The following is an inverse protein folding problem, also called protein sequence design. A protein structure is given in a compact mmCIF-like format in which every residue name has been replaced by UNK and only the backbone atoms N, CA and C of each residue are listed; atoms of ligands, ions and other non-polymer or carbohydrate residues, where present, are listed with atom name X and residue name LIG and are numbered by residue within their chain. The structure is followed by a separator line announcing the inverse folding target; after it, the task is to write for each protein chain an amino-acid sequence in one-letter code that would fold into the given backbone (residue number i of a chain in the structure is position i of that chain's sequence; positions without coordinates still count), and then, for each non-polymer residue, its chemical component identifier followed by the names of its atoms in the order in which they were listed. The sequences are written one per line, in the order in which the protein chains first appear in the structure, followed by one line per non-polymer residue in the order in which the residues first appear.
data_IF_823871328088
#
_entry.id   IF_823871328088
#
_cell.length_a   1.000
_cell.length_b   1.000
_cell.length_c   1.000
_cell.angle_alpha   90.00
_cell.angle_beta   90.00
_cell.angle_gamma   90.00
#
_symmetry.space_group_name_H-M   'P 1'
#
loop_
_entity.id
_entity.type
_entity.pdbx_description
1 polymer ?
#
# COMPACT_ATOMS: atom_id res chain seq x y z
N UNK A 1 9.80 38.36 4.67
CA UNK A 1 9.04 37.33 4.04
C UNK A 1 9.99 35.87 4.51
N UNK A 2 10.35 35.14 5.42
CA UNK A 2 10.66 34.61 5.41
C UNK A 2 9.76 33.29 6.66
N UNK A 3 9.06 34.01 7.60
CA UNK A 3 8.51 33.76 8.74
C UNK A 3 6.79 32.68 8.30
N UNK A 4 6.38 33.79 7.68
CA UNK A 4 4.88 33.44 6.79
C UNK A 4 5.22 31.99 5.85
N UNK A 5 6.38 31.67 5.41
CA UNK A 5 6.71 30.59 4.39
C UNK A 5 6.45 29.46 5.71
N UNK A 6 7.75 29.76 6.56
CA UNK A 6 7.54 28.65 7.75
C UNK A 6 6.29 28.49 8.22
N UNK A 7 5.24 29.48 8.53
CA UNK A 7 4.29 28.76 8.98
C UNK A 7 3.12 27.99 8.30
N UNK A 8 3.33 29.01 6.89
CA UNK A 8 2.51 28.06 5.66
C UNK A 8 2.99 26.55 5.82
N UNK A 9 4.29 26.52 5.67
CA UNK A 9 4.67 25.18 5.78
C UNK A 9 4.63 24.40 6.91
N UNK A 10 5.06 25.04 7.72
CA UNK A 10 3.98 23.98 9.25
C UNK A 10 2.75 23.98 9.05
N UNK A 11 1.95 24.64 9.02
CA UNK A 11 0.49 24.29 8.56
C UNK A 11 0.37 23.27 7.66
N UNK A 12 1.19 23.20 6.61
CA UNK A 12 0.92 22.15 5.65
C UNK A 12 1.26 20.25 6.22
N UNK A 13 2.60 20.68 7.03
CA UNK A 13 2.93 19.18 7.54
C UNK A 13 1.76 18.66 8.85
N UNK A 14 1.49 19.65 9.74
CA UNK A 14 0.45 19.71 10.42
C UNK A 14 -0.42 18.56 9.90
N UNK A 15 -0.89 19.31 8.48
CA UNK A 15 -2.06 18.80 8.08
C UNK A 15 -2.30 17.51 7.37
N UNK A 16 -0.67 17.39 6.85
CA UNK A 16 -0.42 16.02 6.48
C UNK A 16 -0.09 15.07 7.30
N UNK A 17 0.05 14.95 8.62
CA UNK A 17 0.25 14.11 9.46
C UNK A 17 -0.83 13.42 10.02
N UNK A 18 -2.07 14.47 10.13
CA UNK A 18 -3.40 14.24 10.49
C UNK A 18 -3.36 13.52 9.31
N UNK A 19 -3.91 13.43 8.03
CA UNK A 19 -4.28 12.90 7.13
C UNK A 19 -3.48 11.53 7.26
N UNK A 20 -2.10 11.27 7.60
CA UNK A 20 -1.74 10.02 7.73
C UNK A 20 -2.01 9.18 8.75
N UNK A 21 -2.28 9.55 10.02
CA UNK A 21 -3.04 9.29 11.28
C UNK A 21 -4.35 9.13 10.76
N UNK A 22 -5.13 9.63 10.42
CA UNK A 22 -6.57 9.14 10.01
C UNK A 22 -6.42 7.88 8.88
N UNK A 23 -5.49 8.18 7.96
CA UNK A 23 -5.78 6.73 7.05
C UNK A 23 -4.92 5.39 7.73
N UNK A 24 -4.13 5.74 8.77
CA UNK A 24 -3.85 4.72 9.17
C UNK A 24 -4.89 4.23 10.38
N UNK A 25 -5.62 5.13 10.62
CA UNK A 25 -6.74 4.67 11.66
C UNK A 25 -8.02 3.90 10.74
N UNK A 26 -7.52 4.16 9.58
CA UNK A 26 -8.62 3.85 8.81
C UNK A 26 -10.15 4.99 8.63
N UNK A 27 -10.10 6.38 9.59
CA UNK A 27 -11.31 7.19 9.17
C UNK A 27 -11.28 8.02 7.88
N UNK A 28 -11.72 7.32 6.78
CA UNK A 28 -11.43 7.82 5.69
C UNK A 28 -12.55 8.92 5.46
N UNK A 29 -13.85 8.21 5.89
CA UNK A 29 -15.38 9.13 5.83
C UNK A 29 -15.80 10.03 6.50
N UNK A 30 -16.28 11.45 6.14
CA UNK A 30 -17.19 12.11 6.33
C UNK A 30 -16.49 14.03 6.54
N UNK A 31 -16.88 14.66 7.16
CA UNK A 31 -16.26 16.31 6.74
C UNK A 31 -14.76 16.54 7.52
N UNK A 32 -14.47 15.92 8.41
CA UNK A 32 -13.35 15.62 9.15
C UNK A 32 -12.38 14.07 8.50
N UNK A 33 -12.52 13.29 7.51
CA UNK A 33 -12.28 12.65 7.54
C UNK A 33 -11.18 12.23 6.58
N UNK A 34 -10.03 11.41 6.44
CA UNK A 34 -9.03 11.42 5.73
C UNK A 34 -9.29 11.88 3.93
N UNK A 35 -10.74 11.28 3.76
CA UNK A 35 -10.39 12.03 2.21
C UNK A 35 -10.70 13.20 1.91
N UNK A 36 -11.71 13.80 2.41
CA UNK A 36 -12.49 14.88 2.21
C UNK A 36 -11.32 15.99 2.76
N UNK A 37 -9.94 16.20 3.92
CA UNK A 37 -8.99 16.79 4.21
C UNK A 37 -8.07 16.52 3.11
N UNK A 38 -7.92 15.60 2.18
CA UNK A 38 -6.84 15.38 1.31
C UNK A 38 -7.67 16.34 0.03
N UNK A 39 -8.93 16.39 -0.42
CA UNK A 39 -9.41 16.73 -1.48
C UNK A 39 -9.20 18.46 -1.14
N UNK A 40 -9.32 19.16 -0.32
CA UNK A 40 -9.46 19.90 0.20
C UNK A 40 -7.61 20.75 0.20
N UNK A 41 -6.56 20.00 0.62
CA UNK A 41 -5.30 19.80 0.72
C UNK A 41 -4.79 20.23 -0.79
N UNK A 42 -5.03 19.42 -1.75
CA UNK A 42 -4.68 18.95 -3.10
C UNK A 42 -5.38 20.49 -3.92
N UNK A 43 -6.46 20.67 -3.71
CA UNK A 43 -7.39 21.78 -4.15
C UNK A 43 -6.41 23.22 -3.57
N UNK A 44 -6.25 23.39 -2.30
CA UNK A 44 -5.75 24.24 -2.24
C UNK A 44 -4.20 24.44 -2.98
N UNK A 45 -3.70 23.58 -2.95
CA UNK A 45 -2.34 23.61 -3.74
C UNK A 45 -2.95 23.57 -4.90
N UNK A 46 -3.75 23.26 -5.86
CA UNK A 46 -3.94 23.96 -6.95
C UNK A 46 -4.24 25.05 -7.32
N UNK A 47 -5.31 25.72 -6.04
CA UNK A 47 -5.50 27.39 -6.19
C UNK A 47 -4.42 28.01 -6.16
N UNK A 48 -3.07 27.91 -4.94
CA UNK A 48 -2.23 28.38 -5.09
C UNK A 48 -1.39 28.45 -6.19
N UNK A 49 -1.11 27.62 -7.20
CA UNK A 49 -0.99 27.89 -8.60
C UNK A 49 -1.37 28.71 -9.07
N UNK A 50 -2.62 28.46 -9.35
CA UNK A 50 -3.72 29.22 -10.38
C UNK A 50 -3.02 30.89 -9.86
N UNK A 51 -3.49 30.99 -8.82
CA UNK A 51 -3.44 32.93 -8.04
C UNK A 51 -1.73 33.03 -8.30
N UNK A 52 -0.30 32.27 -8.57
CA UNK A 52 0.64 32.51 -8.14
C UNK A 52 0.93 32.43 -9.85
N UNK A 53 -0.13 32.32 -10.84
CA UNK A 53 0.64 32.28 -12.32
C UNK A 53 -0.82 33.36 -13.04
N UNK A 54 -1.54 33.85 -12.58
CA UNK A 54 -2.31 35.27 -12.44
C UNK A 54 -1.83 36.64 -11.97
N UNK A 55 -1.46 36.41 -10.69
CA UNK A 55 -0.94 37.42 -10.04
C UNK A 55 0.11 37.69 -10.33
N UNK A 56 0.63 38.47 -11.25
CA UNK A 56 1.73 39.84 -12.21
C UNK A 56 2.80 39.61 -11.38
N UNK A 57 3.65 38.50 -10.78
CA UNK A 57 5.21 38.47 -10.56
C UNK A 57 5.67 37.83 -11.80
N UNK A 58 6.63 38.84 -12.20
CA UNK A 58 7.20 38.61 -13.65
C UNK A 58 8.93 37.93 -12.57
N UNK A 59 9.01 36.90 -12.00
CA UNK A 59 9.79 35.60 -12.03
C UNK A 59 9.45 34.86 -13.07
N UNK A 60 10.06 34.63 -14.30
CA UNK A 60 9.79 33.70 -15.43
C UNK A 60 10.60 32.55 -14.63
N UNK A 61 9.86 31.38 -14.76
CA UNK A 61 10.06 30.35 -13.76
C UNK A 61 9.71 30.18 -12.54
N UNK A 62 9.06 30.67 -11.66
CA UNK A 62 9.06 30.43 -10.33
C UNK A 62 7.36 30.19 -9.94
N UNK A 63 6.74 29.23 -10.51
CA UNK A 63 5.29 28.69 -9.95
C UNK A 63 5.71 27.66 -9.47
N UNK A 64 5.58 27.67 -8.05
CA UNK A 64 6.10 26.83 -7.12
C UNK A 64 5.38 25.37 -7.48
N UNK A 65 5.89 24.43 -7.97
CA UNK A 65 5.20 22.63 -8.69
C UNK A 65 4.38 22.14 -7.13
N UNK A 66 3.39 21.54 -7.16
CA UNK A 66 3.52 20.51 -6.18
C UNK A 66 4.60 19.89 -6.09
N UNK A 67 4.90 19.72 -5.01
CA UNK A 67 5.75 18.26 -4.87
C UNK A 67 5.30 16.91 -5.09
N UNK A 68 6.21 16.58 -5.36
CA UNK A 68 5.82 15.06 -6.10
C UNK A 68 5.18 13.95 -4.94
N UNK A 69 5.46 14.26 -3.55
CA UNK A 69 5.54 12.64 -2.48
C UNK A 69 3.91 13.54 -2.37
N UNK A 70 3.29 14.56 -2.60
CA UNK A 70 1.78 15.09 -1.92
C UNK A 70 0.80 14.16 -3.47
N UNK A 71 1.32 13.70 -4.54
CA UNK A 71 0.85 12.60 -5.32
C UNK A 71 0.98 11.78 -5.26
N UNK A 72 1.90 10.98 -4.50
CA UNK A 72 2.44 9.64 -3.43
C UNK A 72 1.31 9.45 -2.23
N UNK A 73 1.26 10.46 -1.42
CA UNK A 73 0.74 10.01 -0.11
C UNK A 73 -0.82 10.40 -0.30
N UNK A 74 -1.28 11.46 -1.80
CA UNK A 74 -2.68 11.29 -1.84
C UNK A 74 -3.35 9.89 -2.48
N UNK A 75 -2.15 9.16 -3.19
CA UNK A 75 -2.74 7.68 -4.11
C UNK A 75 -2.46 6.42 -2.80
N UNK A 76 -1.49 7.17 -1.86
CA UNK A 76 -2.01 6.02 -0.45
C UNK A 76 -3.28 5.84 -0.03
N UNK A 77 -3.51 7.28 0.72
CA UNK A 77 -4.87 7.47 1.10
C UNK A 77 -6.25 7.26 0.49
N UNK A 78 -5.53 7.60 -1.10
CA UNK A 78 -7.62 6.98 -2.00
C UNK A 78 -7.11 4.97 -2.01
N UNK A 79 -5.72 4.64 -2.12
CA UNK A 79 -5.90 2.87 -2.00
C UNK A 79 -6.40 2.81 -0.76
N UNK A 80 -6.01 2.86 0.07
CA UNK A 80 -6.36 2.46 1.49
C UNK A 80 -7.78 2.47 1.55
N UNK A 81 -8.41 3.59 1.10
CA UNK A 81 -10.00 4.13 1.63
C UNK A 81 -10.76 3.33 0.42
N UNK A 82 -9.93 3.06 -0.57
CA UNK A 82 -10.87 1.75 -2.11
C UNK A 82 -10.78 0.67 -1.03
N UNK A 83 -9.96 0.03 -0.25
CA UNK A 83 -9.57 -1.23 0.40
C UNK A 83 -10.46 -1.39 1.50
N UNK A 84 -10.93 -0.21 2.52
CA UNK A 84 -11.87 -0.19 3.13
C UNK A 84 -12.92 -0.30 2.49
N UNK A 85 -13.71 0.45 2.08
CA UNK A 85 -14.75 0.32 1.59
C UNK A 85 -14.93 -1.14 0.84
N UNK A 86 -13.98 -1.19 0.34
CA UNK A 86 -14.49 -2.94 -0.65
C UNK A 86 -14.50 -4.00 0.79
N UNK A 87 -14.24 -3.70 1.74
CA UNK A 87 -14.29 -4.24 2.91
C UNK A 87 -15.70 -4.01 3.66
N UNK A 88 -16.21 -2.84 3.86
CA UNK A 88 -17.71 -2.48 3.88
C UNK A 88 -18.33 -3.48 2.86
N UNK A 89 -17.93 -3.13 1.83
CA UNK A 89 -19.35 -3.64 0.60
C UNK A 89 -19.31 -5.43 0.78
N UNK A 90 -18.50 -6.35 1.46
CA UNK A 90 -18.13 -7.31 1.71
C UNK A 90 -18.98 -7.75 2.85
N UNK A 91 -19.07 -6.90 3.61
CA UNK A 91 -20.04 -7.21 5.31
C UNK A 91 -21.58 -6.74 5.52
N UNK A 92 -21.76 -5.31 4.16
CA UNK A 92 -23.33 -5.22 3.97
C UNK A 92 -24.26 -6.27 3.43
N UNK A 93 -25.15 -6.63 4.06
CA UNK A 93 -26.21 -7.43 4.01
C UNK A 93 -27.36 -6.69 2.63
N UNK A 94 -27.29 -5.55 2.80
CA UNK A 94 -28.17 -4.88 1.99
C UNK A 94 -27.60 -4.77 0.58
N UNK A 95 -28.11 -5.49 -0.93
CA UNK A 95 -27.51 -4.95 -1.72
C UNK A 95 -27.54 -3.50 -2.50
N UNK A 96 -28.34 -2.90 -2.01
CA UNK A 96 -27.96 -1.04 -1.80
C UNK A 96 -26.44 -0.54 -1.44
N UNK A 97 -26.52 -1.01 0.20
CA UNK A 97 -25.41 -0.66 0.86
C UNK A 97 -23.88 -1.24 -0.33
N UNK A 98 -24.27 -2.37 -0.71
CA UNK A 98 -23.22 -2.76 -0.83
C UNK A 98 -22.24 -2.35 -2.37
N UNK A 99 -23.57 -2.17 -3.35
CA UNK A 99 -23.33 -1.71 -4.86
C UNK A 99 -22.99 0.02 -4.41
N UNK A 100 -23.27 0.63 -3.28
CA UNK A 100 -22.45 1.97 -2.98
C UNK A 100 -21.28 2.14 -2.21
N UNK A 101 -20.84 0.83 -1.55
CA UNK A 101 -19.46 0.67 -1.01
C UNK A 101 -18.59 0.54 -2.39
N UNK A 102 -18.90 -0.66 -3.61
CA UNK A 102 -18.16 -0.94 -4.33
C UNK A 102 -18.29 -0.36 -5.69
N UNK A 103 -19.06 0.74 -5.28
CA UNK A 103 -19.44 2.31 -6.23
C UNK A 103 -17.99 3.29 -5.88
N UNK A 104 -17.95 3.26 -4.07
CA UNK A 104 -16.74 4.28 -3.68
C UNK A 104 -15.51 3.64 -3.58
N UNK A 105 -15.35 2.53 -3.50
CA UNK A 105 -14.22 1.96 -3.59
C UNK A 105 -13.36 1.48 -4.92
N UNK A 106 -14.17 1.83 -6.45
CA UNK A 106 -13.73 2.17 -7.52
C UNK A 106 -13.29 3.46 -7.53
N UNK A 107 -14.35 4.59 -7.34
CA UNK A 107 -13.69 5.72 -7.32
C UNK A 107 -12.35 6.25 -6.50
N UNK A 108 -12.70 5.63 -5.55
CA UNK A 108 -11.04 5.69 -4.59
C UNK A 108 -9.81 5.47 -5.31
N UNK A 109 -9.94 4.31 -6.22
CA UNK A 109 -8.92 3.28 -7.11
C UNK A 109 -8.66 3.88 -8.34
N UNK A 110 -9.69 4.56 -8.97
CA UNK A 110 -9.75 5.37 -9.81
C UNK A 110 -8.98 7.03 -9.63
N UNK A 111 -9.15 7.22 -8.42
CA UNK A 111 -8.83 8.97 -8.01
C UNK A 111 -6.62 8.23 -7.35
N UNK A 112 -6.81 6.75 -6.85
CA UNK A 112 -5.54 6.71 -6.46
C UNK A 112 -4.47 6.25 -7.57
N UNK A 113 -5.09 5.71 -8.41
CA UNK A 113 -4.24 5.58 -10.08
C UNK A 113 -3.89 6.90 -10.78
N UNK A 114 -4.90 8.00 -10.38
CA UNK A 114 -4.43 9.31 -11.44
C UNK A 114 -3.24 9.94 -10.47
N UNK A 115 -3.45 9.59 -8.98
CA UNK A 115 -2.27 10.78 -8.20
C UNK A 115 -1.12 9.67 -8.58
N UNK A 116 -1.07 8.34 -8.69
CA UNK A 116 0.19 7.20 -8.60
C UNK A 116 0.81 7.34 -10.22
N UNK A 117 0.38 7.74 -11.33
CA UNK A 117 0.58 7.94 -12.49
C UNK A 117 1.03 9.81 -12.39
N UNK A 118 0.68 10.54 -12.15
CA UNK A 118 0.71 11.87 -11.88
C UNK A 118 2.37 11.93 -11.09
N UNK A 119 2.33 11.08 -10.05
CA UNK A 119 3.58 11.07 -9.27
C UNK A 119 4.93 10.45 -10.04
N UNK A 120 4.73 9.20 -10.89
CA UNK A 120 5.24 8.90 -11.76
C UNK A 120 6.44 9.90 -12.96
N UNK A 121 5.15 10.35 -13.30
CA UNK A 121 5.56 11.21 -14.55
C UNK A 121 6.23 12.31 -14.09
N UNK A 122 6.35 12.76 -12.65
CA UNK A 122 7.13 13.93 -11.50
C UNK A 122 8.62 13.49 -10.99
N UNK A 123 8.60 11.65 -11.04
CA UNK A 123 9.35 11.60 -9.92
C UNK A 123 9.99 9.45 -11.15
N UNK A 124 10.92 9.74 -10.79
CA UNK A 124 11.91 9.18 -11.76
C UNK A 124 11.96 7.24 -10.65
N UNK A 125 11.65 6.27 -11.34
CA UNK A 125 11.73 5.21 -10.65
C UNK A 125 12.73 4.81 -9.79
N UNK A 126 13.79 5.44 -9.77
CA UNK A 126 15.45 5.19 -8.96
C UNK A 126 15.11 6.28 -8.07
N UNK A 127 14.56 7.52 -8.35
CA UNK A 127 14.07 8.58 -7.01
C UNK A 127 13.15 7.82 -5.78
N UNK A 128 12.44 7.26 -6.29
CA UNK A 128 11.48 6.58 -4.86
C UNK A 128 11.80 6.09 -4.19
N UNK A 129 11.32 6.36 -2.79
CA UNK A 129 11.54 4.98 -1.35
C UNK A 129 10.86 4.42 -1.79
N UNK A 130 11.23 3.25 -1.08
CA UNK A 130 10.37 1.68 -0.64
C UNK A 130 8.76 1.70 -0.59
N UNK A 131 8.52 2.89 0.26
CA UNK A 131 7.23 3.03 0.42
C UNK A 131 6.44 3.73 -1.00
N UNK A 132 6.90 4.26 -1.44
CA UNK A 132 6.49 5.17 -2.34
C UNK A 132 6.77 4.07 -3.86
N UNK A 133 7.69 2.87 -3.88
CA UNK A 133 7.80 1.75 -5.05
C UNK A 133 6.69 0.68 -4.65
N UNK A 134 6.14 0.52 -3.14
CA UNK A 134 5.89 -0.83 -2.79
C UNK A 134 3.92 0.06 -3.13
N UNK A 135 3.60 1.26 -2.74
CA UNK A 135 2.53 1.93 -3.01
C UNK A 135 2.08 2.07 -4.34
N UNK A 136 2.78 1.91 -5.59
CA UNK A 136 2.94 2.27 -7.02
C UNK A 136 2.50 0.88 -7.43
N UNK A 137 3.50 -0.20 -6.95
CA UNK A 137 3.31 -1.64 -7.40
C UNK A 137 1.63 -1.77 -7.12
N UNK A 138 1.11 -1.76 -5.67
CA UNK A 138 -0.05 -1.83 -5.42
C UNK A 138 -1.07 -1.80 -5.85
N UNK A 139 -1.18 -0.26 -6.58
CA UNK A 139 -2.27 0.52 -7.25
C UNK A 139 -2.00 -0.11 -8.32
N UNK A 140 -1.15 -0.58 -9.35
CA UNK A 140 -0.99 -0.70 -10.35
C UNK A 140 -1.57 -2.43 -10.88
N UNK A 141 -1.02 -3.03 -9.78
CA UNK A 141 -1.74 -4.17 -9.60
C UNK A 141 -3.74 -4.32 -9.44
N UNK A 142 -3.98 -3.63 -8.58
CA UNK A 142 -5.40 -3.11 -8.14
C UNK A 142 -6.13 -2.73 -9.46
N UNK A 143 -5.58 -2.10 -10.57
CA UNK A 143 -5.64 -1.76 -11.72
C UNK A 143 -5.39 -2.49 -12.95
N UNK A 144 -4.79 -3.85 -12.91
CA UNK A 144 -4.54 -4.91 -13.98
C UNK A 144 -3.54 -4.42 -14.52
N UNK A 145 -2.62 -3.40 -14.33
CA UNK A 145 -1.34 -3.07 -14.87
C UNK A 145 -0.01 -3.96 -14.05
N UNK A 146 -0.67 -5.34 -14.18
CA UNK A 146 0.30 -6.18 -13.32
C UNK A 146 1.68 -5.73 -13.82
N UNK A 147 2.58 -6.53 -14.94
CA UNK A 147 3.51 -6.05 -15.38
C UNK A 147 4.69 -5.38 -15.19
N UNK A 148 3.72 -3.73 -15.55
CA UNK A 148 4.79 -2.59 -14.51
C UNK A 148 4.98 -2.80 -13.09
N UNK A 149 3.73 -3.31 -12.41
CA UNK A 149 3.73 -3.41 -10.85
C UNK A 149 5.22 -4.55 -10.03
N UNK A 150 5.38 -5.80 -11.59
CA UNK A 150 6.42 -6.18 -10.95
C UNK A 150 7.40 -5.51 -11.03
N UNK A 151 8.00 -4.47 -12.15
CA UNK A 151 8.85 -3.55 -12.58
C UNK A 151 9.19 -3.08 -11.32
N UNK A 152 8.48 -2.43 -10.58
CA UNK A 152 8.65 -1.43 -9.36
C UNK A 152 9.08 -2.39 -8.24
N UNK A 153 8.23 -3.35 -7.84
CA UNK A 153 8.93 -4.53 -6.70
C UNK A 153 10.07 -4.81 -7.29
N UNK A 154 10.39 -4.82 -8.58
CA UNK A 154 11.40 -5.75 -8.83
C UNK A 154 12.59 -4.35 -8.47
N UNK A 155 12.67 -3.32 -9.19
CA UNK A 155 13.80 -2.20 -8.73
C UNK A 155 13.51 -1.75 -7.20
N UNK A 156 12.56 -2.01 -5.95
CA UNK A 156 12.53 -1.75 -4.70
C UNK A 156 13.39 -2.99 -3.88
N UNK A 157 13.28 -4.56 -4.41
CA UNK A 157 13.97 -5.64 -4.26
C UNK A 157 15.66 -5.02 -4.56
N UNK A 158 15.73 -4.79 -5.81
CA UNK A 158 17.45 -4.38 -6.21
C UNK A 158 17.72 -3.45 -5.39
N UNK A 159 17.13 -2.26 -5.08
CA UNK A 159 17.73 -1.12 -3.98
C UNK A 159 17.90 -1.65 -2.99
N UNK A 160 16.82 -2.45 -2.52
CA UNK A 160 17.50 -3.35 -0.94
C UNK A 160 18.86 -4.00 -1.34
N UNK A 161 18.79 -4.94 -2.39
CA UNK A 161 19.89 -5.57 -2.65
C UNK A 161 21.59 -4.98 -2.93
N UNK A 162 21.11 -3.80 -3.26
CA UNK A 162 22.56 -2.66 -3.56
C UNK A 162 22.98 -1.92 -2.43
N UNK A 163 22.31 -1.86 -1.76
CA UNK A 163 22.11 -1.21 -0.27
C UNK A 163 23.41 -2.50 0.86
N UNK A 164 23.04 -3.23 1.14
CA UNK A 164 23.36 -4.39 1.35
C UNK A 164 25.02 -4.20 0.44
N UNK A 165 26.19 -3.85 1.13
CA UNK A 165 27.34 -3.69 0.52
C UNK A 165 27.92 -4.93 0.50
N UNK A 166 28.39 -5.14 -1.23
CA UNK A 166 29.45 -6.35 -1.28
C UNK A 166 29.49 -7.27 0.32
N UNK A 167 29.48 -8.85 0.32
CA UNK A 167 29.52 -9.66 1.31
C UNK A 167 29.18 -9.42 2.73
N UNK A 168 27.79 -9.26 3.11
CA UNK A 168 27.32 -9.95 4.39
C UNK A 168 26.11 -9.20 4.12
N UNK A 169 25.10 -10.48 4.81
CA UNK A 169 23.48 -10.56 4.77
C UNK A 169 22.35 -10.13 5.07
N UNK A 170 23.18 -8.86 5.51
CA UNK A 170 22.52 -8.01 6.56
C UNK A 170 21.81 -7.04 5.58
N UNK A 171 20.72 -7.31 4.92
CA UNK A 171 19.60 -6.55 4.43
C UNK A 171 19.23 -5.61 5.43
N UNK A 172 19.29 -4.53 5.65
CA UNK A 172 19.15 -3.24 6.07
C UNK A 172 17.59 -2.95 5.63
N UNK A 173 16.43 -3.27 6.57
CA UNK A 173 15.06 -3.30 6.29
C UNK A 173 14.36 -4.43 5.34
N UNK A 174 14.53 -5.81 6.30
CA UNK A 174 13.90 -7.29 5.77
C UNK A 174 13.05 -6.76 5.90
N UNK A 175 11.83 -5.90 6.99
CA UNK A 175 10.51 -5.85 6.65
C UNK A 175 9.78 -5.00 5.40
N UNK A 176 10.41 -4.06 4.54
CA UNK A 176 10.21 -3.69 3.60
C UNK A 176 10.26 -5.19 2.20
N UNK A 177 11.77 -5.70 2.35
CA UNK A 177 12.09 -6.96 1.60
C UNK A 177 11.00 -8.15 1.44
N UNK A 178 10.19 -8.50 2.97
CA UNK A 178 9.00 -8.96 3.22
C UNK A 178 7.91 -8.88 2.30
N UNK A 179 7.84 -7.53 2.40
CA UNK A 179 6.53 -6.91 1.76
C UNK A 179 6.66 -6.86 -0.07
N UNK A 180 7.72 -6.64 -0.34
CA UNK A 180 8.16 -6.54 -2.22
C UNK A 180 7.87 -7.75 -2.58
N UNK A 181 8.67 -9.17 -1.67
CA UNK A 181 8.17 -10.53 -2.12
C UNK A 181 7.02 -10.92 -2.27
N UNK A 182 6.42 -10.91 -1.14
CA UNK A 182 4.82 -10.92 -0.72
C UNK A 182 4.03 -10.82 -2.08
N UNK A 183 4.20 -9.29 -2.51
CA UNK A 183 3.55 -8.55 -3.37
C UNK A 183 3.74 -9.47 -4.95
N UNK A 184 5.14 -9.63 -4.95
CA UNK A 184 5.22 -10.06 -6.37
C UNK A 184 5.19 -11.11 -6.56
N UNK A 185 5.13 -11.94 -5.58
CA UNK A 185 4.62 -13.49 -5.45
C UNK A 185 3.17 -13.80 -6.20
N UNK A 186 2.42 -12.76 -5.39
CA UNK A 186 0.64 -12.60 -5.44
C UNK A 186 0.83 -12.35 -6.95
N UNK A 187 1.34 -11.07 -7.59
CA UNK A 187 1.34 -10.71 -9.08
C UNK A 187 1.68 -11.52 -9.83
N UNK A 188 2.26 -12.66 -9.58
CA UNK A 188 3.08 -13.75 -10.56
C UNK A 188 2.20 -14.61 -10.82
N UNK A 189 1.07 -15.12 -9.59
CA UNK A 189 -0.17 -16.05 -9.23
C UNK A 189 -0.77 -15.62 -10.41
N UNK A 190 -1.23 -14.43 -10.25
CA UNK A 190 -2.62 -13.53 -10.89
C UNK A 190 -2.13 -13.58 -12.64
N UNK A 191 -0.61 -13.59 -12.83
CA UNK A 191 -0.47 -14.23 -14.11
C UNK A 191 -0.85 -15.23 -14.68
N UNK A 192 -0.62 -16.22 -14.36
CA UNK A 192 -0.81 -17.73 -14.39
C UNK A 192 0.26 -18.50 -14.91
N UNK A 193 1.40 -18.26 -14.24
CA UNK A 193 2.50 -18.77 -15.51
C UNK A 193 3.75 -18.78 -14.57
N UNK A 194 3.94 -18.50 -13.48
CA UNK A 194 5.41 -18.31 -12.56
C UNK A 194 5.03 -19.23 -10.97
N UNK A 195 4.38 -19.99 -10.84
CA UNK A 195 4.34 -20.88 -9.53
C UNK A 195 5.51 -21.14 -8.98
N UNK A 196 6.96 -21.62 -9.37
CA UNK A 196 8.12 -21.78 -8.97
C UNK A 196 8.35 -20.58 -8.46
N UNK A 197 8.27 -19.44 -9.39
CA UNK A 197 8.80 -18.20 -8.89
C UNK A 197 8.31 -17.48 -7.59
N UNK A 198 6.96 -18.01 -7.47
CA UNK A 198 6.23 -17.02 -6.99
C UNK A 198 6.52 -17.82 -5.10
N UNK A 199 6.62 -19.28 -5.51
CA UNK A 199 6.86 -20.06 -4.11
C UNK A 199 8.35 -19.64 -3.52
N UNK A 200 9.24 -19.89 -4.74
CA UNK A 200 11.14 -19.23 -4.42
C UNK A 200 10.52 -17.48 -3.60
N UNK A 201 9.83 -16.56 -4.13
CA UNK A 201 9.91 -15.28 -3.44
C UNK A 201 9.20 -15.37 -1.92
N UNK A 202 7.89 -15.99 -2.08
CA UNK A 202 7.62 -16.36 -0.72
C UNK A 202 8.36 -17.46 0.03
N UNK A 203 9.10 -18.07 -0.05
CA UNK A 203 10.25 -18.85 1.12
C UNK A 203 11.15 -18.30 1.27
N UNK A 204 11.68 -17.23 0.50
CA UNK A 204 12.67 -16.11 1.24
C UNK A 204 11.59 -15.29 2.00
N UNK A 205 10.80 -14.65 1.48
CA UNK A 205 9.65 -13.87 2.41
C UNK A 205 9.30 -14.72 3.73
N UNK A 206 9.49 -15.98 4.04
CA UNK A 206 9.08 -16.92 5.26
C UNK A 206 10.43 -16.67 6.04
N UNK A 207 11.47 -16.89 5.77
CA UNK A 207 13.16 -16.95 6.54
C UNK A 207 13.21 -15.22 6.61
N UNK A 208 12.82 -14.37 6.22
CA UNK A 208 12.77 -13.39 6.30
C UNK A 208 12.19 -13.05 7.20
N UNK A 209 10.36 -12.82 7.82
CA UNK A 209 9.88 -13.25 8.57
C UNK A 209 10.26 -14.12 10.39
N UNK A 210 10.92 -14.93 10.45
CA UNK A 210 11.49 -15.00 11.27
C UNK A 210 12.39 -14.42 12.04
N UNK A 211 13.46 -13.27 11.47
CA UNK A 211 13.91 -12.31 12.61
C UNK A 211 13.22 -11.66 12.64
N UNK A 212 12.56 -11.69 14.18
CA UNK A 212 11.41 -11.22 15.71
C UNK A 212 11.76 -9.45 15.44
N UNK A 213 13.31 -9.41 15.84
CA UNK A 213 13.40 -8.17 16.55
C UNK A 213 13.46 -6.83 15.21
N UNK A 214 13.57 -7.39 13.89
CA UNK A 214 13.65 -6.60 12.55
C UNK A 214 12.26 -6.59 11.74
N UNK A 215 11.78 -7.60 12.03
CA UNK A 215 10.03 -7.76 11.39
C UNK A 215 8.96 -6.91 12.03
N UNK A 216 8.19 -6.25 11.96
CA UNK A 216 6.54 -6.34 12.60
C UNK A 216 6.10 -7.22 12.63
N UNK A 217 5.78 -7.76 13.66
CA UNK A 217 4.52 -9.15 13.80
C UNK A 217 3.54 -8.45 12.80
N UNK A 218 3.10 -7.08 12.58
CA UNK A 218 1.91 -6.93 11.52
C UNK A 218 2.43 -7.91 9.86
N UNK A 219 3.54 -7.35 9.93
CA UNK A 219 4.47 -7.59 8.17
C UNK A 219 4.19 -9.47 8.43
N UNK A 220 4.96 -10.24 9.89
CA UNK A 220 4.90 -11.37 9.63
C UNK A 220 3.74 -12.31 9.50
N UNK A 221 2.57 -11.24 10.04
CA UNK A 221 1.15 -12.28 9.92
C UNK A 221 1.05 -12.06 8.30
N UNK A 222 1.52 -10.85 7.65
CA UNK A 222 0.75 -10.86 6.09
C UNK A 222 1.11 -11.99 5.66
N UNK A 223 2.90 -12.22 5.53
CA UNK A 223 3.65 -13.13 4.89
C UNK A 223 2.49 -14.84 5.02
N UNK A 224 2.50 -14.99 6.62
CA UNK A 224 1.90 -16.51 6.88
C UNK A 224 0.61 -16.42 6.06
N UNK A 225 -0.52 -15.36 6.28
CA UNK A 225 -1.07 -14.97 5.26
C UNK A 225 -1.50 -15.36 4.31
N UNK A 226 -0.38 -14.70 3.24
CA UNK A 226 -0.53 -14.83 1.92
C UNK A 226 0.10 -15.76 1.48
N UNK A 227 1.28 -16.57 2.36
CA UNK A 227 1.58 -17.83 2.27
C UNK A 227 0.79 -18.96 1.77
N UNK A 228 0.01 -18.89 2.68
CA UNK A 228 -1.02 -19.90 3.44
C UNK A 228 -2.09 -19.42 2.36
N UNK A 229 -2.92 -18.60 1.63
CA UNK A 229 -3.63 -18.54 0.45
C UNK A 229 -2.73 -19.24 -1.11
N UNK A 230 -1.55 -18.63 -1.04
CA UNK A 230 -0.99 -19.17 -2.59
C UNK A 230 -0.83 -20.84 -2.15
N UNK A 231 -0.56 -21.45 -1.13
CA UNK A 231 -0.89 -22.57 -0.72
C UNK A 231 -2.12 -23.59 -1.18
N UNK A 232 -2.97 -22.70 -0.72
CA UNK A 232 -4.22 -23.50 -0.98
C UNK A 232 -4.88 -23.11 -2.54
N UNK A 233 -4.82 -21.82 -3.32
CA UNK A 233 -4.50 -21.61 -4.85
C UNK A 233 -4.12 -23.17 -5.38
N UNK A 234 -2.62 -23.57 -4.80
CA UNK A 234 -1.81 -24.48 -5.83
C UNK A 234 -2.31 -25.66 -5.42
N UNK A 235 -3.48 -26.41 -4.42
CA UNK A 235 -3.75 -27.19 -3.66
C UNK A 235 -2.78 -27.76 -3.33
N UNK A 236 -2.09 -27.69 -2.44
CA UNK A 236 -1.05 -27.70 -1.20
C UNK A 236 -1.70 -27.50 -0.42
N UNK A 237 -3.17 -27.93 0.89
CA UNK A 237 -3.81 -27.95 1.64
C UNK A 237 -3.30 -27.95 2.84
N UNK A 238 -2.32 -29.23 3.27
CA UNK A 238 -1.84 -29.10 4.82
C UNK A 238 -0.72 -27.74 4.82
N UNK A 239 -0.89 -27.52 3.95
CA UNK A 239 0.54 -26.45 3.98
C UNK A 239 -0.13 -25.04 4.01
N UNK A 240 -1.27 -24.86 3.53
CA UNK A 240 -2.65 -23.81 4.18
C UNK A 240 -3.02 -23.69 5.12
N UNK A 241 -3.34 -24.67 5.87
CA UNK A 241 -3.83 -24.71 7.35
C UNK A 241 -2.87 -24.62 8.07
N UNK A 242 -1.32 -25.13 8.12
CA UNK A 242 -0.44 -24.37 8.47
C UNK A 242 -0.29 -23.28 8.67
N UNK A 243 0.14 -22.82 7.45
CA UNK A 243 0.44 -21.32 7.58
C UNK A 243 -0.74 -20.05 8.00
N UNK A 244 -1.30 -20.72 7.41
CA UNK A 244 -2.85 -19.87 8.09
C UNK A 244 -3.13 -19.83 9.34
N UNK A 245 -3.04 -21.27 10.21
CA UNK A 245 -2.72 -21.80 11.47
C UNK A 245 -1.98 -20.73 12.46
N UNK A 246 -0.42 -20.59 11.30
CA UNK A 246 0.26 -20.04 12.52
C UNK A 246 0.16 -18.19 12.31
N UNK A 247 -0.62 -17.64 11.13
CA UNK A 247 -0.92 -16.64 10.92
C UNK A 247 -2.02 -16.36 11.79
N UNK A 248 -2.96 -16.42 12.43
CA UNK A 248 -4.11 -16.87 12.84
C UNK A 248 -3.43 -16.87 14.38
N UNK A 249 -3.31 -17.46 14.71
CA UNK A 249 -2.24 -17.69 16.25
C UNK A 249 -1.29 -16.10 16.67
N UNK A 250 -0.99 -15.77 15.38
CA UNK A 250 0.05 -14.61 15.70
C UNK A 250 -1.08 -13.41 15.90
N UNK A 251 -1.68 -13.26 15.04
CA UNK A 251 -2.67 -12.25 14.91
C UNK A 251 -3.97 -12.08 16.01
N UNK A 252 -4.33 -13.39 16.91
CA UNK A 252 -4.72 -13.42 17.71
C UNK A 252 -4.15 -13.02 18.91
N UNK A 253 -3.11 -13.29 19.29
CA UNK A 253 -1.67 -13.08 20.37
C UNK A 253 -1.42 -11.62 20.36
N UNK A 254 -1.98 -10.76 19.07
CA UNK A 254 -1.14 -9.43 19.27
C UNK A 254 -2.33 -9.17 18.86
N UNK A 255 -3.36 -8.69 19.05
CA UNK A 255 -4.86 -8.21 18.72
C UNK A 255 -5.39 -7.99 17.36
N UNK A 256 -4.38 -8.19 16.48
CA UNK A 256 -4.64 -7.49 15.03
C UNK A 256 -6.01 -8.55 14.54
N UNK A 257 -7.14 -8.03 14.95
CA UNK A 257 -8.53 -8.17 14.52
C UNK A 257 -8.91 -7.79 13.00
N UNK A 258 -8.06 -7.08 12.34
CA UNK A 258 -9.13 -7.13 11.25
C UNK A 258 -7.68 -8.61 10.20
N UNK A 259 -6.62 -8.86 10.43
CA UNK A 259 -5.91 -9.89 10.12
C UNK A 259 -6.75 -11.36 10.56
N UNK A 260 -6.91 -11.19 11.61
CA UNK A 260 -7.80 -12.37 11.83
C UNK A 260 -9.15 -12.61 11.06
N UNK A 261 -10.28 -11.60 10.73
CA UNK A 261 -10.81 -11.93 9.50
C UNK A 261 -10.75 -12.26 8.59
N UNK A 262 -9.56 -11.70 7.70
CA UNK A 262 -8.61 -11.69 6.49
C UNK A 262 -8.22 -13.36 6.53
N UNK A 263 -7.86 -13.75 7.65
CA UNK A 263 -7.88 -14.94 7.41
C UNK A 263 -8.74 -16.28 7.59
N UNK A 264 -9.35 -15.81 8.67
CA UNK A 264 -10.98 -16.68 8.80
C UNK A 264 -11.51 -16.90 7.08
N UNK A 265 -11.79 -15.48 6.82
CA UNK A 265 -12.59 -15.35 5.47
C UNK A 265 -11.40 -16.19 4.31
N UNK A 266 -10.54 -16.14 4.26
CA UNK A 266 -9.44 -17.13 3.61
C UNK A 266 -9.41 -18.52 3.79
N UNK A 267 -9.86 -18.92 4.83
CA UNK A 267 -9.71 -20.33 5.33
C UNK A 267 -11.42 -20.69 4.64
N UNK A 268 -12.12 -19.99 4.78
CA UNK A 268 -13.75 -20.53 4.84
C UNK A 268 -13.63 -20.83 3.08
N UNK A 269 -13.01 -19.30 2.71
CA UNK A 269 -13.56 -19.68 0.79
C UNK A 269 -12.70 -21.11 0.62
N UNK A 270 -11.98 -21.73 1.07
CA UNK A 270 -11.17 -22.81 0.62
C UNK A 270 -11.80 -23.76 1.37
N UNK A 271 -12.84 -24.07 2.93
CA UNK A 271 -13.60 -25.02 2.77
C UNK A 271 -12.32 -25.51 4.04
N UNK A 272 -11.01 -24.74 4.62
CA UNK A 272 -10.30 -25.43 5.51
C UNK A 272 -10.52 -24.85 6.77
N UNK A 273 -10.10 -26.03 7.77
CA UNK A 273 -10.66 -25.89 9.32
C UNK A 273 -9.03 -25.71 9.56
N UNK A 274 -9.53 -24.68 10.64
CA UNK A 274 -7.79 -24.29 11.28
C UNK A 274 -7.91 -24.35 12.56
N UNK A 275 -6.78 -24.93 13.41
CA UNK A 275 -6.49 -25.73 14.97
C UNK A 275 -6.02 -24.89 15.20
#
# INVERSE_FOLDING_TARGET
MTDVWKEAEKAREKRRKLIADLTLQGKFWGKDGALRLEEEFLMICKMARLRFATEKFRIPNFVPAIPAEFFSAASSTYYTASANASAHAKQSANLFSKLFWYWRAWICLRKAKKYSDKFAELKSIEDMTLGELDTRACVLNKCGRRQEALDYLSHGIMKLASTGIDNDPEVENKHDLCLFLIHKAEILLEMKNKDKKAQEDYDRAIRLSDYEDEVPILTRVRVWKSYGKFSAETGYVDISKYALGKALFLAKKNGLSDQEQKILAIAKKYKLTLS
#
